data_IF_146502424434
#
_entry.id   IF_146502424434
#
_cell.length_a   1.000
_cell.length_b   1.000
_cell.length_c   1.000
_cell.angle_alpha   90.00
_cell.angle_beta   90.00
_cell.angle_gamma   90.00
#
_symmetry.space_group_name_H-M   'P 1'
#
loop_
_entity.id
_entity.type
_entity.pdbx_description
1 polymer ?
#
# COMPACT_ATOMS: atom_id res chain seq x y z
N UNK A 1 8.49 10.09 0.65
CA UNK A 1 7.79 9.20 1.52
C UNK A 1 7.14 7.93 1.06
N UNK A 2 6.78 6.67 1.13
CA UNK A 2 6.54 6.11 0.86
C UNK A 2 4.88 5.92 1.85
N UNK A 3 3.85 5.68 1.11
CA UNK A 3 2.43 5.49 1.90
C UNK A 3 1.78 4.37 1.45
N UNK A 4 1.81 3.33 2.42
CA UNK A 4 0.23 2.06 2.38
C UNK A 4 -0.71 2.57 2.72
N UNK A 5 -1.88 2.56 1.80
CA UNK A 5 -3.09 2.32 2.30
C UNK A 5 -3.76 1.23 2.01
N UNK A 6 -4.64 1.04 2.95
CA UNK A 6 -5.77 -0.04 3.00
C UNK A 6 -6.98 0.32 3.30
N UNK A 7 -7.71 0.46 1.76
CA UNK A 7 -9.25 1.04 1.79
C UNK A 7 -10.20 -0.48 2.14
N UNK A 8 -11.27 0.14 3.21
CA UNK A 8 -11.64 -1.28 3.71
C UNK A 8 -13.42 -0.03 3.71
N UNK A 9 -14.32 -1.02 3.19
CA UNK A 9 -15.41 -0.89 3.64
C UNK A 9 -15.72 -0.05 5.08
N UNK A 10 -16.61 0.79 5.53
CA UNK A 10 -16.19 1.48 6.86
C UNK A 10 -17.15 0.13 8.06
N UNK A 11 -18.42 -0.75 7.05
CA UNK A 11 -19.37 -1.12 7.72
C UNK A 11 -18.43 -2.64 8.39
N UNK A 12 -17.00 -3.02 7.44
CA UNK A 12 -16.51 -4.03 7.79
C UNK A 12 -15.24 -3.92 8.96
N UNK A 13 -15.35 -2.25 9.40
CA UNK A 13 -14.08 -1.98 10.53
C UNK A 13 -15.02 -2.10 11.86
N UNK A 14 -16.16 -2.64 11.76
CA UNK A 14 -17.25 -3.17 12.81
C UNK A 14 -16.94 -3.96 14.02
N UNK A 15 -17.08 -3.73 15.03
CA UNK A 15 -16.52 -5.52 15.84
C UNK A 15 -17.61 -6.55 15.79
N UNK A 16 -18.60 -6.24 15.34
CA UNK A 16 -19.69 -7.23 14.99
C UNK A 16 -18.75 -8.10 13.38
N UNK A 17 -19.01 -6.88 13.14
CA UNK A 17 -18.15 -8.07 11.26
C UNK A 17 -16.92 -8.43 12.03
N UNK A 18 -16.36 -8.28 12.59
CA UNK A 18 -14.90 -9.13 12.82
C UNK A 18 -15.33 -10.20 13.49
N UNK A 19 -16.46 -9.73 15.10
CA UNK A 19 -16.95 -11.23 15.61
C UNK A 19 -17.35 -12.55 14.89
N UNK A 20 -18.26 -11.90 13.54
CA UNK A 20 -19.08 -12.86 12.80
C UNK A 20 -18.19 -13.19 12.09
N UNK A 21 -17.00 -12.71 11.29
CA UNK A 21 -15.92 -13.21 9.23
C UNK A 21 -15.01 -13.36 10.17
N UNK A 22 -14.46 -12.89 11.62
CA UNK A 22 -12.98 -13.15 11.71
C UNK A 22 -11.96 -11.81 11.16
N UNK A 23 -12.56 -11.12 9.86
CA UNK A 23 -11.61 -10.04 9.16
C UNK A 23 -11.63 -8.80 10.58
N UNK A 24 -10.16 -8.70 10.41
CA UNK A 24 -9.62 -7.43 11.54
C UNK A 24 -8.79 -7.05 10.51
N UNK A 25 -9.19 -5.38 9.99
CA UNK A 25 -8.14 -4.78 9.21
C UNK A 25 -6.99 -4.44 9.33
N UNK A 26 -7.21 -4.02 10.97
CA UNK A 26 -5.80 -3.39 11.23
C UNK A 26 -4.62 -4.92 11.37
N UNK A 27 -5.11 -6.04 11.37
CA UNK A 27 -4.39 -7.21 11.43
C UNK A 27 -3.89 -7.30 9.77
N UNK A 28 -4.79 -7.35 8.88
CA UNK A 28 -4.45 -7.25 7.43
C UNK A 28 -3.34 -6.18 7.84
N UNK A 29 -3.83 -4.38 7.73
CA UNK A 29 -2.73 -3.53 7.49
C UNK A 29 -1.11 -4.04 8.08
N UNK A 30 -1.55 -4.57 9.51
CA UNK A 30 0.17 -4.82 10.12
C UNK A 30 0.79 -6.05 9.11
N UNK A 31 0.05 -6.97 9.18
CA UNK A 31 0.71 -7.89 7.90
C UNK A 31 1.30 -7.35 6.38
N UNK A 32 1.08 -6.39 6.46
CA UNK A 32 0.84 -5.52 4.61
C UNK A 32 2.18 -4.98 5.07
N UNK A 33 2.32 -4.58 6.32
CA UNK A 33 3.41 -3.69 6.57
C UNK A 33 4.67 -4.32 6.70
N UNK A 34 4.65 -5.94 7.24
CA UNK A 34 5.44 -6.74 7.02
C UNK A 34 5.81 -7.28 5.72
N UNK A 35 4.85 -7.21 4.32
CA UNK A 35 5.12 -8.18 3.19
C UNK A 35 5.80 -6.59 2.68
N UNK A 36 5.60 -5.68 3.18
CA UNK A 36 6.19 -4.45 2.36
C UNK A 36 7.97 -4.40 2.79
N UNK A 37 8.15 -4.73 4.46
CA UNK A 37 9.10 -4.60 4.52
C UNK A 37 9.91 -5.54 3.89
N UNK A 38 9.72 -6.99 3.30
CA UNK A 38 10.66 -7.98 2.99
C UNK A 38 10.52 -7.66 1.45
N UNK A 39 9.84 -6.86 1.10
CA UNK A 39 9.96 -6.45 -0.69
C UNK A 39 11.49 -5.68 -0.76
N UNK A 40 12.13 -6.84 -2.60
CA UNK A 40 12.89 -6.44 -2.69
C UNK A 40 13.60 -5.78 -4.46
N UNK A 41 15.03 -5.32 -4.41
CA UNK A 41 15.23 -4.45 -5.95
C UNK A 41 16.55 -4.70 -5.52
N UNK A 42 16.71 -4.61 -6.89
CA UNK A 42 18.06 -4.62 -7.08
C UNK A 42 18.60 -3.40 -6.77
N UNK A 43 20.10 -3.35 -6.09
CA UNK A 43 20.89 -1.99 -5.68
C UNK A 43 21.17 -1.43 -7.60
N UNK A 44 20.78 -0.19 -7.31
CA UNK A 44 20.69 0.44 -8.49
C UNK A 44 21.99 1.54 -9.07
N UNK A 45 23.00 1.44 -7.60
CA UNK A 45 24.12 2.16 -8.02
C UNK A 45 25.20 1.70 -9.12
N UNK A 46 25.62 2.28 -9.71
CA UNK A 46 27.03 1.99 -10.81
C UNK A 46 27.82 1.47 -10.00
N UNK A 47 27.94 0.17 -11.05
CA UNK A 47 29.25 -0.44 -10.64
C UNK A 47 28.89 -1.49 -9.19
N UNK A 48 28.50 -1.32 -8.57
CA UNK A 48 28.03 -2.01 -7.49
C UNK A 48 27.95 -3.21 -7.78
N UNK A 49 28.05 -4.56 -7.12
CA UNK A 49 27.54 -5.92 -7.80
C UNK A 49 26.17 -5.92 -7.38
N UNK A 50 25.56 -6.69 -7.91
CA UNK A 50 23.86 -7.20 -8.19
C UNK A 50 24.11 -7.55 -6.49
N UNK A 51 23.33 -6.82 -5.71
CA UNK A 51 22.73 -6.70 -4.74
C UNK A 51 21.61 -6.57 -4.48
N UNK A 52 20.48 -7.43 -3.94
CA UNK A 52 19.49 -7.33 -3.38
C UNK A 52 19.10 -6.21 -2.37
N UNK A 53 18.29 -5.40 -1.82
CA UNK A 53 18.07 -4.39 -1.56
C UNK A 53 16.88 -3.87 -0.95
N UNK A 54 16.23 -3.83 0.14
CA UNK A 54 15.31 -2.92 0.40
C UNK A 54 14.34 -2.02 -0.89
N UNK A 55 13.02 -2.56 -1.10
CA UNK A 55 12.56 -1.46 -2.16
C UNK A 55 11.95 -0.28 -1.26
N UNK A 56 11.63 -0.39 -0.48
CA UNK A 56 10.53 0.67 1.07
C UNK A 56 11.86 0.62 2.23
N UNK A 57 11.96 1.72 2.66
CA UNK A 57 12.49 1.88 3.75
C UNK A 57 11.52 1.90 4.96
N UNK A 58 11.61 1.06 5.75
CA UNK A 58 10.13 0.68 6.44
C UNK A 58 10.33 2.13 7.55
N UNK A 59 11.45 3.03 7.77
CA UNK A 59 11.01 3.69 9.14
C UNK A 59 10.75 5.05 8.32
N UNK A 60 10.21 5.06 6.94
CA UNK A 60 9.96 5.82 6.22
C UNK A 60 8.27 6.20 5.92
N UNK A 61 8.06 4.85 5.92
CA UNK A 61 6.58 4.32 5.45
C UNK A 61 5.73 4.79 6.99
N UNK A 62 4.69 5.25 5.71
CA UNK A 62 3.29 5.46 6.23
C UNK A 62 2.09 4.78 5.65
N UNK A 63 1.52 4.02 7.21
CA UNK A 63 0.79 3.39 6.48
C UNK A 63 -0.89 3.93 7.23
N UNK A 64 -1.77 3.15 6.76
CA UNK A 64 -3.22 3.96 7.14
C UNK A 64 -4.25 3.02 6.63
N UNK A 65 -4.98 2.33 7.49
CA UNK A 65 -6.68 2.19 7.19
C UNK A 65 -7.27 3.37 6.48
N UNK A 66 -8.29 3.65 5.59
CA UNK A 66 -8.83 4.68 5.17
C UNK A 66 -10.51 3.49 4.68
N UNK A 67 -11.36 4.08 5.41
CA UNK A 67 -12.80 3.49 5.51
C UNK A 67 -13.77 4.10 3.89
N UNK A 68 -14.74 3.18 3.60
CA UNK A 68 -15.10 3.83 2.76
C UNK A 68 -16.30 3.63 2.88
N UNK A 69 -17.35 4.84 2.26
CA UNK A 69 -19.14 4.71 2.57
C UNK A 69 -19.56 4.76 1.15
N UNK A 70 -20.10 4.20 1.11
CA UNK A 70 -21.20 3.38 -0.43
C UNK A 70 -20.03 2.67 -1.49
N UNK A 71 -19.14 1.81 -0.80
CA UNK A 71 -18.34 1.27 -1.36
C UNK A 71 -19.18 0.04 -2.19
N UNK A 72 -19.43 -0.25 -3.20
CA UNK A 72 -20.03 -0.87 -3.94
C UNK A 72 -19.35 -1.46 -5.75
N UNK A 73 -19.37 -3.25 -5.49
CA UNK A 73 -19.01 -3.24 -6.80
C UNK A 73 -20.41 -3.58 -7.86
N UNK A 74 -20.63 -2.74 -9.26
CA UNK A 74 -21.54 -3.10 -9.89
C UNK A 74 -22.74 -2.37 -9.56
N UNK A 75 -22.87 -2.05 -8.79
CA UNK A 75 -24.13 -0.95 -8.30
C UNK A 75 -24.80 -2.45 -6.96
N UNK A 76 -23.95 -2.90 -7.08
CA UNK A 76 -24.85 -4.18 -6.09
C UNK A 76 -24.58 -3.92 -4.84
N UNK A 77 -25.17 -3.05 -3.72
CA UNK A 77 -25.10 -3.36 -2.36
C UNK A 77 -24.62 -4.48 -1.54
N UNK A 78 -24.37 -5.44 -1.85
CA UNK A 78 -24.25 -6.93 -1.64
C UNK A 78 -22.61 -7.16 -1.57
N UNK A 79 -22.32 -6.59 -2.77
CA UNK A 79 -21.11 -6.66 -3.10
C UNK A 79 -20.02 -5.33 -2.60
N UNK A 80 -18.69 -5.51 -2.03
CA UNK A 80 -17.78 -5.05 -1.80
C UNK A 80 -16.35 -5.10 -2.36
N UNK A 81 -15.54 -4.41 -1.75
CA UNK A 81 -14.00 -4.41 -2.27
C UNK A 81 -12.93 -4.17 -1.33
N UNK A 82 -11.72 -4.69 -1.70
CA UNK A 82 -10.95 -3.90 -0.49
C UNK A 82 -9.75 -3.66 -1.86
N UNK A 83 -9.24 -2.19 -1.51
CA UNK A 83 -8.21 -1.48 -2.32
C UNK A 83 -7.00 -1.48 -1.58
N UNK A 84 -5.71 -1.51 -2.17
CA UNK A 84 -4.78 -1.48 -1.40
C UNK A 84 -3.82 -0.11 -2.33
N UNK A 85 -3.19 0.35 -1.37
CA UNK A 85 -1.99 1.06 -2.43
C UNK A 85 -0.69 1.78 -1.99
N UNK A 86 -0.06 1.38 -2.48
CA UNK A 86 1.62 1.56 -1.89
C UNK A 86 2.03 2.44 -3.04
N UNK A 87 2.43 3.86 -2.65
CA UNK A 87 2.57 4.74 -3.42
C UNK A 87 4.00 5.05 -2.46
N UNK A 88 5.19 5.44 -3.93
CA UNK A 88 6.63 5.62 -3.07
C UNK A 88 7.22 6.76 -4.12
N UNK A 89 7.90 7.42 -3.74
CA UNK A 89 8.69 8.46 -4.72
C UNK A 89 9.50 8.15 -5.74
N UNK A 90 9.45 8.22 -6.92
CA UNK A 90 10.20 8.08 -8.07
C UNK A 90 11.32 8.53 -8.15
N UNK A 91 11.60 8.99 -7.34
CA UNK A 91 13.25 9.48 -6.73
C UNK A 91 14.50 8.45 -6.84
N UNK A 92 13.90 7.36 -6.21
CA UNK A 92 14.56 5.66 -6.00
C UNK A 92 14.93 4.94 -6.64
N UNK A 93 16.12 5.25 -7.70
CA UNK A 93 16.58 4.58 -9.19
C UNK A 93 16.32 3.10 -8.24
N UNK A 94 15.84 1.73 -9.26
CA UNK A 94 15.99 0.71 -9.06
C UNK A 94 14.13 0.10 -8.74
N UNK A 95 13.25 1.22 -8.72
CA UNK A 95 11.96 0.85 -8.68
C UNK A 95 11.31 1.34 -9.71
N UNK A 96 11.37 0.27 -10.65
CA UNK A 96 11.17 0.00 -11.81
C UNK A 96 9.57 -0.36 -12.17
N UNK A 97 9.00 -0.10 -13.50
CA UNK A 97 8.10 -0.53 -13.81
C UNK A 97 7.71 -2.42 -13.11
N UNK A 98 8.68 -3.15 -13.36
CA UNK A 98 8.54 -4.51 -13.70
C UNK A 98 8.81 -4.72 -11.72
N UNK A 99 9.59 -3.81 -11.03
CA UNK A 99 9.56 -3.95 -9.59
C UNK A 99 8.21 -3.53 -9.14
N UNK A 100 7.58 -2.74 -9.60
CA UNK A 100 6.31 -2.41 -8.79
C UNK A 100 5.06 -3.78 -9.37
N UNK A 101 5.07 -3.86 -10.44
CA UNK A 101 3.97 -4.72 -10.91
C UNK A 101 4.24 -6.74 -10.05
N UNK A 102 5.63 -6.46 -9.89
CA UNK A 102 6.40 -7.57 -8.62
C UNK A 102 5.55 -7.76 -7.10
N UNK A 103 5.61 -6.58 -7.04
CA UNK A 103 5.37 -5.80 -5.64
C UNK A 103 3.93 -5.51 -5.84
N UNK A 104 3.05 -5.56 -6.63
CA UNK A 104 1.59 -5.12 -6.71
C UNK A 104 1.17 -6.43 -6.44
N UNK A 105 1.57 -7.64 -7.33
CA UNK A 105 1.43 -8.96 -7.64
C UNK A 105 1.74 -10.40 -5.82
N UNK A 106 2.65 -9.41 -5.24
CA UNK A 106 3.38 -10.02 -3.87
C UNK A 106 2.08 -10.08 -2.77
N UNK A 107 1.59 -8.75 -2.89
CA UNK A 107 0.92 -7.57 -1.88
C UNK A 107 -0.83 -8.35 -1.95
N UNK A 108 -1.24 -7.77 -3.43
CA UNK A 108 -2.86 -9.02 -4.04
C UNK A 108 -2.70 -10.17 -3.35
N UNK A 109 -1.38 -11.24 -3.39
CA UNK A 109 -1.28 -12.56 -3.11
C UNK A 109 -1.55 -12.79 -1.65
N UNK A 110 -1.31 -11.68 -0.91
CA UNK A 110 -1.44 -11.62 0.82
C UNK A 110 -2.73 -11.31 0.82
N UNK A 111 -3.17 -10.22 0.33
CA UNK A 111 -3.98 -9.84 0.98
C UNK A 111 -5.65 -10.60 0.69
N UNK A 112 -5.35 -11.98 -0.46
CA UNK A 112 -6.23 -12.96 -0.92
C UNK A 112 -5.95 -14.38 0.13
N UNK A 113 -4.38 -14.51 0.68
CA UNK A 113 -4.76 -15.64 1.70
C UNK A 113 -5.25 -14.94 3.08
N UNK A 114 -5.07 -13.85 3.14
CA UNK A 114 -5.55 -13.43 4.77
C UNK A 114 -7.14 -13.38 4.65
N UNK A 115 -7.86 -12.82 3.31
CA UNK A 115 -9.19 -12.63 3.64
C UNK A 115 -10.23 -14.23 3.21
N UNK A 116 -9.22 -14.75 2.35
CA UNK A 116 -9.76 -15.96 1.91
C UNK A 116 -11.11 -15.72 1.17
N UNK A 117 -12.32 -16.99 2.02
CA UNK A 117 -13.81 -16.46 1.27
C UNK A 117 -14.74 -15.63 1.88
N UNK A 118 -13.87 -14.56 2.40
CA UNK A 118 -14.96 -13.11 2.59
C UNK A 118 -16.39 -12.99 2.45
N UNK A 119 -17.56 -13.47 2.95
CA UNK A 119 -18.81 -12.71 2.49
C UNK A 119 -18.86 -11.44 1.95
N UNK A 120 -19.45 -11.40 0.98
CA UNK A 120 -19.65 -10.33 0.26
C UNK A 120 -18.10 -9.14 -0.50
N UNK A 121 -17.06 -10.31 -0.39
CA UNK A 121 -15.93 -10.30 -0.58
C UNK A 121 -15.95 -9.75 -2.85
N UNK A 122 -16.24 -8.83 -3.40
CA UNK A 122 -15.81 -9.33 -4.35
C UNK A 122 -14.65 -8.99 -5.53
N UNK A 123 -13.93 -7.74 -4.79
CA UNK A 123 -12.67 -7.79 -6.04
C UNK A 123 -11.85 -7.07 -4.60
N UNK A 124 -10.90 -7.56 -4.99
CA UNK A 124 -9.26 -7.16 -4.11
C UNK A 124 -8.22 -6.54 -5.54
N UNK A 125 -8.19 -4.90 -5.01
CA UNK A 125 -7.30 -4.28 -6.59
C UNK A 125 -6.05 -3.57 -5.39
N UNK A 126 -4.83 -3.92 -6.07
CA UNK A 126 -3.50 -3.51 -5.29
C UNK A 126 -3.06 -2.19 -6.47
N UNK A 127 -2.43 -1.43 -6.04
CA UNK A 127 -2.11 -0.37 -6.81
C UNK A 127 -0.13 0.16 -6.54
N UNK A 128 0.19 -0.48 -7.21
CA UNK A 128 2.39 0.11 -7.04
C UNK A 128 2.32 1.27 -7.20
N UNK A 129 2.16 2.71 -7.38
CA UNK A 129 2.67 3.70 -7.95
C UNK A 129 3.75 4.20 -7.32
N UNK A 130 4.33 5.19 -8.56
CA UNK A 130 4.85 6.19 -8.36
C UNK A 130 4.12 7.85 -7.76
N UNK A 131 5.01 8.30 -6.62
CA UNK A 131 4.74 9.88 -6.52
C UNK A 131 5.66 10.51 -7.22
N UNK A 132 5.38 11.46 -7.82
CA UNK A 132 5.82 12.39 -8.74
C UNK A 132 6.34 13.87 -7.88
N UNK A 133 7.80 13.55 -7.42
CA UNK A 133 8.00 14.58 -6.38
C UNK A 133 8.00 16.17 -7.27
N UNK A 134 8.60 15.73 -8.24
CA UNK A 134 8.93 17.17 -9.22
C UNK A 134 7.43 17.87 -9.73
N UNK A 135 6.40 17.48 -9.19
CA UNK A 135 5.41 17.67 -10.23
C UNK A 135 3.82 17.73 -8.68
N UNK A 136 3.58 18.82 -7.99
CA UNK A 136 3.03 18.88 -7.34
C UNK A 136 3.03 18.23 -6.18
N UNK A 137 4.24 17.17 -5.36
CA UNK A 137 4.39 16.74 -4.44
C UNK A 137 5.56 17.94 -3.47
N UNK A 138 4.71 17.70 -2.05
CA UNK A 138 6.17 18.31 -1.63
C UNK A 138 5.60 18.37 0.40
N UNK A 139 6.81 17.82 0.90
CA UNK A 139 7.21 17.54 2.41
C UNK A 139 6.85 18.74 3.12
N UNK A 140 6.57 18.51 4.48
CA UNK A 140 6.70 19.40 5.59
C UNK A 140 8.42 19.67 5.91
N UNK A 141 9.31 18.68 5.85
CA UNK A 141 10.25 18.83 5.56
C UNK A 141 10.84 20.30 4.68
N UNK A 142 10.89 20.03 3.48
CA UNK A 142 11.07 20.19 1.91
C UNK A 142 10.57 21.77 2.32
N UNK A 143 9.29 21.55 3.03
CA UNK A 143 9.02 23.37 3.32
C UNK A 143 9.30 24.04 3.96
N UNK A 144 10.10 23.74 5.10
CA UNK A 144 10.86 24.39 6.33
C UNK A 144 12.14 24.76 5.94
N UNK A 145 12.51 23.82 4.83
CA UNK A 145 13.88 23.97 4.00
C UNK A 145 13.98 25.11 3.33
N UNK A 146 12.78 25.23 2.62
CA UNK A 146 12.61 26.81 1.38
C UNK A 146 12.16 27.59 2.58
N UNK A 147 12.26 27.45 3.63
CA UNK A 147 11.53 28.81 4.27
C UNK A 147 12.90 29.24 5.18
N UNK A 148 13.74 28.54 5.75
CA UNK A 148 15.15 29.08 6.26
C UNK A 148 15.94 29.60 5.27
N UNK A 149 15.75 29.00 3.81
CA UNK A 149 16.66 29.32 2.48
C UNK A 149 16.61 30.55 1.83
N UNK A 150 15.31 31.56 2.26
CA UNK A 150 14.62 32.23 1.59
C UNK A 150 15.63 33.78 2.42
#
# INVERSE_FOLDING_TARGET
MPHLRLYVPEEWLREDFKASTGFDAGRLLDHLVRVVADLRMENPAPGAPAKEVPMINLSNLKHAIVPLTHAHVGGDPGQRFLHVTLAAGNDTPGRTASVRVRAAAVLGDEVDRFVGDLPGLASVTVHVKDIDRDRGYSTTAERKKRRSAG
#
